data_IF_688347906314
#
_entry.id   IF_688347906314
#
_cell.length_a   1.000
_cell.length_b   1.000
_cell.length_c   1.000
_cell.angle_alpha   90.00
_cell.angle_beta   90.00
_cell.angle_gamma   90.00
#
_symmetry.space_group_name_H-M   'P 1'
#
loop_
_entity.id
_entity.type
_entity.pdbx_description
1 polymer ?
#
# COMPACT_ATOMS: atom_id res chain seq x y z
N UNK A 1 -28.10 30.36 -26.84
CA UNK A 1 -26.43 31.24 -27.26
C UNK A 1 -26.08 31.10 -26.10
N UNK A 2 -25.30 30.55 -24.95
CA UNK A 2 -24.65 30.79 -23.51
C UNK A 2 -23.10 30.78 -23.35
N UNK A 3 -23.68 32.27 -22.75
CA UNK A 3 -22.14 32.73 -22.83
C UNK A 3 -21.11 32.30 -21.66
N UNK A 4 -20.16 31.99 -22.18
CA UNK A 4 -19.05 31.26 -21.50
C UNK A 4 -18.07 32.46 -21.15
N UNK A 5 -18.54 32.72 -19.60
CA UNK A 5 -17.77 33.66 -18.85
C UNK A 5 -16.42 33.12 -17.99
N UNK A 6 -15.48 33.57 -18.19
CA UNK A 6 -14.10 32.56 -17.28
C UNK A 6 -13.71 33.55 -16.17
N UNK A 7 -13.75 32.75 -14.81
CA UNK A 7 -13.45 33.18 -13.97
C UNK A 7 -14.37 32.90 -12.48
N UNK A 8 -15.39 32.29 -12.90
CA UNK A 8 -16.11 31.67 -11.39
C UNK A 8 -16.53 30.15 -11.65
N UNK A 9 -16.52 29.72 -13.34
CA UNK A 9 -17.15 28.00 -14.05
C UNK A 9 -15.76 27.04 -13.56
N UNK A 10 -14.36 28.07 -13.57
CA UNK A 10 -13.47 27.03 -13.47
C UNK A 10 -12.97 26.73 -12.30
N UNK A 11 -13.17 27.78 -10.94
CA UNK A 11 -13.08 27.18 -9.75
C UNK A 11 -14.11 26.34 -8.66
N UNK A 12 -15.25 25.97 -9.40
CA UNK A 12 -16.23 24.97 -8.99
C UNK A 12 -15.55 23.74 -10.07
N UNK A 13 -15.26 23.71 -11.38
CA UNK A 13 -14.70 22.64 -12.10
C UNK A 13 -13.06 21.98 -11.18
N UNK A 14 -12.35 22.49 -10.83
CA UNK A 14 -11.36 22.41 -10.51
C UNK A 14 -11.55 21.73 -9.32
N UNK A 15 -12.38 22.46 -8.51
CA UNK A 15 -12.74 21.98 -6.80
C UNK A 15 -13.68 20.67 -7.35
N UNK A 16 -14.37 20.33 -8.35
CA UNK A 16 -14.96 19.14 -8.29
C UNK A 16 -14.09 18.10 -8.86
N UNK A 17 -13.04 18.57 -10.01
CA UNK A 17 -12.29 17.62 -10.18
C UNK A 17 -11.45 16.83 -9.18
N UNK A 18 -10.88 18.02 -7.90
CA UNK A 18 -9.99 17.48 -6.88
C UNK A 18 -11.06 16.26 -6.00
N UNK A 19 -12.32 17.06 -5.88
CA UNK A 19 -13.17 15.77 -5.02
C UNK A 19 -13.60 14.68 -5.53
N UNK A 20 -13.27 14.63 -6.99
CA UNK A 20 -13.77 13.28 -8.00
C UNK A 20 -11.95 12.63 -7.62
N UNK A 21 -11.04 12.70 -8.21
CA UNK A 21 -9.84 12.30 -8.16
C UNK A 21 -9.77 11.74 -6.54
N UNK A 22 -9.95 12.57 -5.60
CA UNK A 22 -10.32 11.72 -3.99
C UNK A 22 -11.11 10.66 -4.11
N UNK A 23 -12.27 10.56 -4.46
CA UNK A 23 -13.07 9.36 -4.62
C UNK A 23 -12.70 8.22 -5.13
N UNK A 24 -11.82 8.58 -6.43
CA UNK A 24 -11.45 8.01 -6.99
C UNK A 24 -10.54 7.34 -6.66
N UNK A 25 -9.22 7.42 -5.57
CA UNK A 25 -8.39 6.75 -5.11
C UNK A 25 -9.22 6.14 -3.91
N UNK A 26 -10.13 6.56 -2.92
CA UNK A 26 -10.70 6.03 -2.23
C UNK A 26 -11.13 4.56 -2.79
N UNK A 27 -12.55 4.77 -3.88
CA UNK A 27 -12.79 3.74 -4.39
C UNK A 27 -11.30 2.63 -4.84
N UNK A 28 -10.40 3.22 -5.29
CA UNK A 28 -9.20 2.17 -5.78
C UNK A 28 -8.52 1.41 -4.14
N UNK A 29 -8.39 2.54 -3.41
CA UNK A 29 -8.03 1.41 -1.90
C UNK A 29 -9.50 0.68 -1.43
N UNK A 30 -10.49 0.56 -1.61
CA UNK A 30 -11.70 -0.30 -1.63
C UNK A 30 -11.74 -1.49 -2.34
N UNK A 31 -11.06 -1.27 -3.43
CA UNK A 31 -11.66 -2.46 -4.44
C UNK A 31 -10.12 -3.38 -4.64
N UNK A 32 -9.05 -2.65 -4.18
CA UNK A 32 -7.70 -3.49 -3.79
C UNK A 32 -7.81 -3.76 -2.24
N UNK A 33 -8.51 -3.45 -1.42
CA UNK A 33 -8.95 -4.13 -0.64
C UNK A 33 -9.73 -5.31 0.00
N UNK A 34 -10.57 -5.55 -1.12
CA UNK A 34 -11.37 -6.35 -1.59
C UNK A 34 -10.69 -7.61 -2.15
N UNK A 35 -10.14 -7.40 -3.14
CA UNK A 35 -9.31 -8.49 -4.05
C UNK A 35 -8.37 -9.20 -3.10
N UNK A 36 -7.66 -8.43 -1.88
CA UNK A 36 -6.36 -9.04 -1.04
C UNK A 36 -7.78 -10.02 -0.29
N UNK A 37 -8.78 -9.44 0.12
CA UNK A 37 -9.33 -10.68 1.03
C UNK A 37 -9.87 -11.83 0.27
N UNK A 38 -10.40 -11.46 -0.84
CA UNK A 38 -10.77 -12.43 -2.01
C UNK A 38 -9.36 -13.15 -2.02
N UNK A 39 -8.16 -13.01 -2.11
CA UNK A 39 -7.08 -13.50 -2.23
C UNK A 39 -6.66 -14.55 -0.69
N UNK A 40 -7.34 -14.32 -0.11
CA UNK A 40 -7.58 -14.61 1.41
C UNK A 40 -5.66 -14.23 2.01
N UNK A 41 -5.62 -12.69 1.87
CA UNK A 41 -4.31 -12.20 1.77
C UNK A 41 -4.43 -11.16 3.35
N UNK A 42 -4.10 -11.26 4.28
CA UNK A 42 -4.77 -10.30 5.79
C UNK A 42 -4.35 -9.06 5.49
N UNK A 43 -4.68 -7.78 5.78
CA UNK A 43 -3.45 -6.92 6.54
C UNK A 43 -3.75 -6.59 7.76
N UNK A 44 -3.33 -6.22 8.65
CA UNK A 44 -3.16 -5.42 10.17
C UNK A 44 -2.40 -4.14 9.80
N UNK A 45 -3.26 -3.28 10.47
CA UNK A 45 -2.33 -1.57 10.62
C UNK A 45 -1.19 -1.61 8.98
N UNK A 46 -2.27 -1.72 7.70
CA UNK A 46 -1.75 -1.60 6.60
C UNK A 46 -0.20 -2.18 6.12
N UNK A 47 -0.42 -3.28 6.82
CA UNK A 47 0.54 -4.60 6.28
C UNK A 47 0.32 -5.63 6.48
N UNK A 48 1.04 -6.85 5.54
CA UNK A 48 0.21 -7.74 4.85
C UNK A 48 0.62 -8.76 6.41
N UNK A 49 -0.09 -9.70 6.71
CA UNK A 49 0.34 -10.41 7.95
C UNK A 49 0.61 -11.71 6.89
N UNK A 50 1.90 -11.96 7.61
CA UNK A 50 2.68 -13.06 7.18
C UNK A 50 1.78 -14.64 8.21
N UNK A 51 1.02 -16.00 7.53
CA UNK A 51 0.86 -17.13 8.27
C UNK A 51 1.86 -17.18 9.12
N UNK A 52 1.26 -18.28 10.76
CA UNK A 52 2.09 -18.77 11.51
C UNK A 52 2.48 -20.17 10.48
N UNK A 53 3.56 -20.21 9.36
CA UNK A 53 4.21 -21.41 8.52
C UNK A 53 5.23 -20.50 8.73
N UNK A 54 6.49 -21.44 9.21
CA UNK A 54 7.19 -21.25 9.53
C UNK A 54 8.35 -21.33 8.28
N UNK A 55 7.64 -22.10 7.15
CA UNK A 55 8.86 -21.91 5.86
C UNK A 55 8.39 -20.68 4.79
N UNK A 56 7.19 -20.28 5.46
CA UNK A 56 6.63 -18.56 4.61
C UNK A 56 7.71 -17.78 4.90
N UNK A 57 8.04 -17.63 6.67
CA UNK A 57 8.68 -17.01 7.29
C UNK A 57 10.06 -17.08 6.64
N UNK A 58 10.71 -18.26 6.94
CA UNK A 58 12.41 -18.52 6.59
C UNK A 58 12.65 -17.83 5.39
N UNK A 59 11.39 -18.32 4.31
CA UNK A 59 11.61 -17.84 2.96
C UNK A 59 11.50 -16.11 2.95
N UNK A 60 10.63 -15.82 3.54
CA UNK A 60 10.81 -14.08 3.01
C UNK A 60 12.14 -13.46 3.90
N UNK A 61 12.69 -14.53 5.19
CA UNK A 61 14.06 -13.53 5.71
C UNK A 61 14.99 -13.99 4.95
N UNK A 62 14.66 -15.22 4.20
CA UNK A 62 16.12 -15.69 3.52
C UNK A 62 16.11 -14.85 2.23
N UNK A 63 15.15 -14.90 1.60
CA UNK A 63 15.14 -13.65 0.39
C UNK A 63 15.33 -12.41 0.47
N UNK A 64 15.06 -11.36 1.81
CA UNK A 64 15.63 -10.25 2.69
C UNK A 64 16.91 -10.29 2.51
N UNK A 65 17.44 -11.40 2.94
CA UNK A 65 19.08 -11.35 3.01
C UNK A 65 20.06 -11.35 1.90
N UNK A 66 19.36 -12.19 1.03
CA UNK A 66 19.87 -12.22 -0.11
C UNK A 66 20.12 -11.68 -1.25
N UNK A 67 19.04 -10.38 -1.22
CA UNK A 67 18.89 -9.48 -1.45
C UNK A 67 19.92 -8.71 -2.81
N UNK A 68 20.17 -8.71 -4.07
CA UNK A 68 21.53 -8.30 -4.58
C UNK A 68 21.98 -7.03 -4.73
N UNK A 69 20.56 -5.48 -3.62
CA UNK A 69 21.02 -4.57 -3.37
C UNK A 69 21.32 -4.38 -2.19
N UNK A 70 21.45 -6.09 -1.30
CA UNK A 70 21.54 -5.53 -0.37
C UNK A 70 23.64 -5.11 0.26
N UNK A 71 23.75 -3.87 0.06
CA UNK A 71 24.89 -3.43 0.52
C UNK A 71 24.88 -3.91 2.19
N UNK A 72 25.34 -4.94 2.79
CA UNK A 72 25.47 -5.76 3.82
C UNK A 72 24.75 -4.34 4.72
N UNK A 73 23.71 -4.19 4.83
CA UNK A 73 22.65 -3.65 6.31
C UNK A 73 22.94 -4.70 6.97
N UNK A 74 23.27 -4.26 7.92
CA UNK A 74 23.26 -5.09 9.54
C UNK A 74 21.90 -5.63 9.60
N UNK A 75 21.48 -7.04 10.37
CA UNK A 75 19.98 -7.70 10.20
C UNK A 75 19.17 -6.48 11.02
N UNK A 76 19.44 -5.24 11.66
CA UNK A 76 18.73 -4.58 12.40
C UNK A 76 18.15 -3.52 11.20
N UNK A 77 18.94 -3.38 9.50
CA UNK A 77 18.20 -2.24 8.75
C UNK A 77 17.34 -3.01 7.80
N UNK A 78 17.62 -4.92 7.84
CA UNK A 78 16.63 -5.29 7.46
C UNK A 78 15.62 -5.58 7.70
N UNK A 79 15.28 -6.15 9.28
CA UNK A 79 14.22 -5.92 10.10
C UNK A 79 13.82 -5.04 10.00
N UNK A 80 14.36 -3.51 10.14
CA UNK A 80 13.40 -2.15 9.92
C UNK A 80 12.74 -2.14 8.72
N UNK A 81 13.59 -2.72 7.43
CA UNK A 81 12.84 -2.82 6.29
C UNK A 81 11.80 -3.47 5.97
N UNK A 82 11.68 -5.17 6.68
CA UNK A 82 10.57 -5.71 6.42
C UNK A 82 9.29 -5.70 7.44
N UNK A 83 9.57 -4.77 8.91
CA UNK A 83 8.94 -4.68 9.33
C UNK A 83 7.89 -3.05 8.70
N UNK A 84 7.84 -2.34 7.89
CA UNK A 84 7.39 -1.74 6.91
C UNK A 84 6.35 -2.25 6.75
N UNK A 85 6.30 -3.48 5.83
CA UNK A 85 5.72 -3.97 4.65
C UNK A 85 4.81 -5.16 5.39
N UNK A 86 5.17 -6.09 6.47
CA UNK A 86 4.79 -7.10 6.80
C UNK A 86 4.69 -7.36 8.62
N UNK A 87 3.74 -8.43 8.52
CA UNK A 87 3.41 -8.16 10.55
C UNK A 87 3.44 -9.94 10.90
N UNK A 88 3.77 -10.14 11.63
CA UNK A 88 3.69 -11.24 12.36
C UNK A 88 3.96 -11.46 13.92
N UNK A 89 2.90 -12.24 14.85
CA UNK A 89 3.24 -12.29 16.10
C UNK A 89 4.96 -12.33 16.41
N UNK A 90 6.14 -11.63 16.99
CA UNK A 90 7.10 -11.84 17.30
C UNK A 90 8.08 -11.77 16.64
N UNK A 91 7.45 -10.82 15.17
CA UNK A 91 8.27 -9.40 14.86
C UNK A 91 7.93 -8.27 15.61
#
# INVERSE_FOLDING_TARGET
NIQYHPGKANVVADALSRKSGMIAGIKTEEEIIRDLERLGIELYDTRLVVPNDATLREALLTEAHSSPFSVHPGSTKMYHDLKQYFWWSGM
#
